data_IF_508559583482
#
_entry.id   IF_508559583482
#
_cell.length_a   1.000
_cell.length_b   1.000
_cell.length_c   1.000
_cell.angle_alpha   90.00
_cell.angle_beta   90.00
_cell.angle_gamma   90.00
#
_symmetry.space_group_name_H-M   'P 1'
#
loop_
_entity.id
_entity.type
_entity.pdbx_description
1 polymer ?
#
# COMPACT_ATOMS: atom_id res chain seq x y z
N UNK A 1 -2.86 -56.89 -49.88
CA UNK A 1 -2.61 -57.14 -48.74
C UNK A 1 -1.88 -57.62 -48.10
N UNK A 2 -1.60 -56.62 -47.40
CA UNK A 2 -0.28 -57.02 -46.50
C UNK A 2 0.52 -57.96 -45.89
N UNK A 3 1.26 -58.52 -45.72
CA UNK A 3 2.21 -59.56 -44.74
C UNK A 3 2.74 -59.28 -43.91
N UNK A 4 2.54 -60.17 -43.05
CA UNK A 4 3.57 -60.26 -41.73
C UNK A 4 4.48 -62.04 -41.45
N UNK A 5 5.44 -61.67 -41.33
CA UNK A 5 6.17 -62.73 -40.12
C UNK A 5 7.25 -62.39 -39.53
N UNK A 6 6.99 -62.31 -38.54
CA UNK A 6 7.71 -63.76 -37.55
C UNK A 6 9.30 -63.46 -38.05
N UNK A 7 10.45 -64.17 -37.13
CA UNK A 7 10.93 -65.66 -36.31
C UNK A 7 11.80 -64.77 -34.90
N UNK A 8 11.66 -65.57 -34.18
CA UNK A 8 12.95 -65.83 -33.07
C UNK A 8 13.45 -65.84 -32.02
N UNK A 9 13.98 -66.44 -30.88
CA UNK A 9 14.82 -66.27 -29.87
C UNK A 9 16.08 -66.77 -30.16
N UNK A 10 17.25 -66.13 -29.32
CA UNK A 10 18.15 -66.17 -28.43
C UNK A 10 19.40 -66.88 -29.38
N UNK A 11 20.50 -67.36 -28.60
CA UNK A 11 21.56 -66.71 -26.98
C UNK A 11 22.97 -66.29 -26.98
N UNK A 12 23.17 -65.67 -25.50
CA UNK A 12 24.67 -65.89 -25.11
C UNK A 12 26.05 -64.75 -25.82
N UNK A 13 26.59 -64.09 -24.90
CA UNK A 13 27.55 -64.69 -23.07
C UNK A 13 28.71 -63.54 -23.03
N UNK A 14 28.67 -64.07 -21.76
CA UNK A 14 29.85 -62.72 -20.68
C UNK A 14 30.75 -61.36 -20.70
N UNK A 15 30.28 -60.69 -20.10
CA UNK A 15 31.96 -60.92 -19.18
C UNK A 15 32.16 -59.46 -18.14
N UNK A 16 32.17 -59.66 -16.54
CA UNK A 16 32.58 -58.62 -15.71
C UNK A 16 33.95 -58.03 -15.61
N UNK A 17 33.78 -56.63 -15.02
CA UNK A 17 34.90 -56.06 -14.45
C UNK A 17 33.87 -54.58 -14.15
N UNK A 18 34.40 -54.74 -12.68
CA UNK A 18 34.96 -54.65 -11.78
C UNK A 18 35.64 -53.03 -11.02
N UNK A 19 35.33 -52.26 -10.70
CA UNK A 19 36.45 -50.99 -9.68
C UNK A 19 35.75 -50.03 -9.01
N UNK A 20 35.24 -49.95 -7.82
CA UNK A 20 35.31 -48.94 -7.15
C UNK A 20 35.77 -48.01 -7.30
N UNK A 21 35.72 -46.30 -7.28
CA UNK A 21 36.83 -45.14 -6.81
C UNK A 21 36.23 -44.68 -6.26
N UNK A 22 37.05 -44.66 -4.67
CA UNK A 22 37.05 -43.38 -3.81
C UNK A 22 37.59 -42.54 -4.61
N UNK A 23 36.55 -41.23 -2.99
CA UNK A 23 37.35 -40.13 -3.03
C UNK A 23 37.64 -39.40 -1.76
N UNK A 24 38.58 -39.44 -0.77
CA UNK A 24 38.95 -38.63 0.23
C UNK A 24 39.05 -37.55 0.51
N UNK A 25 38.50 -37.13 1.68
CA UNK A 25 38.91 -35.60 2.41
C UNK A 25 40.43 -36.00 2.41
N UNK A 26 41.18 -34.54 2.57
CA UNK A 26 41.97 -33.83 3.83
C UNK A 26 42.16 -32.51 3.70
N UNK A 27 42.98 -32.88 5.24
CA UNK A 27 42.94 -31.50 6.05
C UNK A 27 44.02 -31.15 6.72
N UNK A 28 44.49 -29.86 6.42
CA UNK A 28 45.95 -29.27 7.37
C UNK A 28 45.91 -27.77 6.77
N UNK A 29 45.84 -26.69 7.89
CA UNK A 29 46.27 -26.10 8.82
C UNK A 29 47.51 -25.52 8.69
N UNK A 30 46.98 -24.26 9.05
CA UNK A 30 48.51 -23.08 9.91
C UNK A 30 49.54 -22.38 9.07
N UNK A 31 50.51 -21.69 9.66
CA UNK A 31 49.81 -20.49 10.34
C UNK A 31 50.69 -19.29 10.50
N UNK A 32 50.20 -17.97 10.94
CA UNK A 32 50.78 -16.48 11.36
C UNK A 32 50.57 -15.14 9.98
N UNK A 33 50.44 -14.21 10.21
CA UNK A 33 51.15 -13.51 11.69
C UNK A 33 50.76 -11.48 11.90
N UNK A 34 50.19 -11.37 13.18
CA UNK A 34 49.91 -9.83 13.32
C UNK A 34 51.15 -9.08 12.78
N UNK A 35 50.81 -8.01 12.71
CA UNK A 35 51.27 -6.61 12.44
C UNK A 35 50.34 -5.37 13.00
N UNK A 36 50.25 -4.62 13.52
CA UNK A 36 49.78 -3.43 14.16
C UNK A 36 50.94 -2.16 12.94
N UNK A 37 50.70 -0.97 12.58
CA UNK A 37 51.29 -0.41 12.43
C UNK A 37 50.81 0.92 13.19
N UNK A 38 52.08 1.12 14.38
CA UNK A 38 52.03 2.86 15.40
C UNK A 38 52.96 3.48 14.51
N UNK A 39 52.97 4.35 14.32
CA UNK A 39 54.17 5.79 13.97
C UNK A 39 53.07 6.86 13.65
N UNK A 40 53.09 8.44 14.02
CA UNK A 40 54.29 8.54 14.41
C UNK A 40 53.78 9.94 15.46
N UNK A 41 54.80 9.91 16.21
CA UNK A 41 54.57 11.13 17.73
C UNK A 41 54.80 12.83 17.68
N UNK A 42 54.55 13.48 18.39
CA UNK A 42 54.75 14.89 19.21
C UNK A 42 54.64 16.06 18.29
N UNK A 43 53.72 17.06 19.05
CA UNK A 43 54.24 17.71 19.58
C UNK A 43 53.31 18.91 20.02
N UNK A 44 53.49 19.60 21.24
CA UNK A 44 52.54 20.71 21.73
C UNK A 44 54.13 21.57 22.64
N UNK A 45 53.83 22.84 22.99
CA UNK A 45 52.94 23.70 22.63
C UNK A 45 53.04 25.20 22.25
N UNK A 46 53.41 26.33 22.59
CA UNK A 46 53.05 27.07 24.23
C UNK A 46 51.40 27.78 24.14
N UNK A 47 51.32 27.80 25.35
CA UNK A 47 50.13 28.97 25.98
C UNK A 47 49.92 30.55 25.37
N UNK A 48 48.71 30.59 25.29
CA UNK A 48 48.38 32.64 25.83
C UNK A 48 47.24 32.43 26.77
N UNK A 49 47.38 32.90 27.70
CA UNK A 49 46.50 33.21 28.94
C UNK A 49 46.09 35.12 28.45
N UNK A 50 44.71 35.02 28.86
CA UNK A 50 44.07 36.48 29.54
C UNK A 50 42.56 36.09 29.89
N UNK A 51 42.07 35.98 31.04
CA UNK A 51 41.81 37.23 32.10
C UNK A 51 40.08 37.09 32.24
N UNK A 52 39.63 37.04 33.06
CA UNK A 52 38.56 37.23 33.41
C UNK A 52 38.24 38.35 34.22
N UNK A 53 37.32 39.18 33.90
CA UNK A 53 37.21 39.72 35.12
C UNK A 53 35.17 39.33 35.42
N UNK A 54 34.96 38.94 36.85
CA UNK A 54 33.41 39.14 37.25
C UNK A 54 33.36 40.32 37.79
N UNK A 55 31.99 40.82 38.26
CA UNK A 55 31.01 41.72 39.02
C UNK A 55 30.78 43.15 38.66
N UNK A 56 29.90 43.58 39.02
CA UNK A 56 28.83 42.74 40.86
C UNK A 56 27.74 42.26 40.66
N UNK A 57 27.24 41.58 41.76
CA UNK A 57 26.19 41.41 42.77
C UNK A 57 25.07 42.64 42.20
N UNK A 58 23.83 41.85 42.30
CA UNK A 58 22.78 42.64 42.73
C UNK A 58 21.87 41.63 43.52
N UNK A 59 21.56 41.51 45.27
CA UNK A 59 20.31 41.01 45.69
C UNK A 59 19.42 41.42 46.08
N UNK A 60 18.10 40.90 45.98
CA UNK A 60 17.31 41.23 46.58
C UNK A 60 16.24 40.60 46.61
N UNK A 61 15.89 40.54 48.09
CA UNK A 61 14.85 39.52 48.55
C UNK A 61 13.44 39.51 48.69
N UNK A 62 12.68 38.57 48.94
CA UNK A 62 11.86 37.65 49.72
C UNK A 62 10.08 38.93 49.50
N UNK A 63 9.28 38.62 49.38
CA UNK A 63 8.48 38.14 50.58
C UNK A 63 6.84 37.49 49.34
N UNK A 64 5.71 37.46 49.97
CA UNK A 64 4.83 36.10 49.27
C UNK A 64 3.27 36.25 48.75
N UNK A 65 2.65 35.40 48.95
CA UNK A 65 1.61 34.97 47.88
C UNK A 65 0.56 35.94 49.42
N UNK A 66 -0.64 36.06 48.74
CA UNK A 66 -2.32 35.35 49.51
C UNK A 66 -2.53 34.48 48.06
N UNK A 67 -2.90 33.31 48.81
CA UNK A 67 -4.45 32.34 48.93
C UNK A 67 -5.99 33.35 48.73
N UNK A 68 -7.24 33.04 47.75
CA UNK A 68 -8.09 32.06 48.19
C UNK A 68 -9.00 32.69 47.05
N UNK A 69 -9.76 31.91 46.62
CA UNK A 69 -10.91 30.90 46.86
C UNK A 69 -11.46 30.11 45.93
N UNK A 70 -11.78 28.68 45.84
CA UNK A 70 -12.58 28.52 45.35
C UNK A 70 -13.82 28.11 45.90
N UNK A 71 -15.07 28.10 44.74
CA UNK A 71 -15.92 28.03 45.07
C UNK A 71 -17.05 27.99 43.09
N UNK A 72 -17.53 26.45 43.17
CA UNK A 72 -18.70 25.54 43.31
C UNK A 72 -19.83 26.91 43.21
N UNK A 73 -20.54 26.76 42.37
CA UNK A 73 -21.87 26.74 42.23
C UNK A 73 -22.42 25.50 40.91
N UNK A 74 -22.69 24.37 41.59
CA UNK A 74 -24.46 23.27 41.42
C UNK A 74 -25.81 24.12 41.77
N UNK A 75 -27.00 23.97 41.04
CA UNK A 75 -28.14 24.22 41.22
C UNK A 75 -28.55 24.31 39.60
N UNK A 76 -29.74 23.43 38.86
CA UNK A 76 -30.62 22.91 38.95
C UNK A 76 -31.24 22.11 37.28
N UNK A 77 -31.62 21.13 38.32
CA UNK A 77 -32.39 20.20 36.94
C UNK A 77 -34.12 20.70 37.09
N UNK A 78 -34.66 20.67 36.22
CA UNK A 78 -35.96 19.95 35.84
C UNK A 78 -37.20 20.36 35.53
N UNK A 79 -37.95 19.43 34.24
CA UNK A 79 -39.37 19.15 34.08
C UNK A 79 -39.17 20.46 32.72
N UNK A 80 -39.61 20.33 31.91
CA UNK A 80 -41.50 19.97 31.11
C UNK A 80 -41.57 18.83 30.03
N UNK A 81 -42.02 17.71 30.51
CA UNK A 81 -43.13 16.56 29.77
C UNK A 81 -43.92 16.20 30.41
N UNK A 82 -45.10 16.87 29.40
CA UNK A 82 -46.60 15.87 29.66
C UNK A 82 -47.18 16.10 28.62
N UNK A 83 -48.16 14.71 28.19
CA UNK A 83 -48.69 14.87 27.21
C UNK A 83 -50.49 15.15 27.04
N UNK A 84 -50.72 14.76 26.05
CA UNK A 84 -52.39 14.08 25.44
C UNK A 84 -52.62 14.75 23.98
N UNK A 85 -52.62 12.97 23.24
CA UNK A 85 -54.06 12.63 22.68
C UNK A 85 -54.88 13.09 21.78
N UNK A 86 -55.25 12.98 20.48
CA UNK A 86 -56.30 12.82 19.84
C UNK A 86 -57.04 13.77 19.33
N UNK A 87 -57.30 13.98 17.88
CA UNK A 87 -58.63 13.48 17.27
C UNK A 87 -58.76 13.96 15.56
N UNK A 88 -58.87 13.13 14.60
CA UNK A 88 -59.65 13.38 13.64
C UNK A 88 -60.06 14.75 12.65
N UNK A 89 -59.58 14.18 11.59
CA UNK A 89 -60.26 14.51 10.23
C UNK A 89 -60.94 15.63 9.25
N UNK A 90 -61.14 16.12 8.62
CA UNK A 90 -61.78 16.44 7.62
C UNK A 90 -62.07 18.17 6.84
N UNK A 91 -61.37 17.99 6.19
CA UNK A 91 -61.94 18.63 4.79
C UNK A 91 -62.08 19.78 4.39
N UNK A 92 -61.64 20.51 3.29
CA UNK A 92 -61.72 21.99 2.64
C UNK A 92 -61.57 23.22 2.76
N UNK A 93 -60.74 23.91 2.07
CA UNK A 93 -60.44 23.94 0.48
C UNK A 93 -59.38 25.53 0.31
N UNK A 94 -58.63 25.59 -0.40
CA UNK A 94 -57.98 26.46 -1.09
C UNK A 94 -58.26 27.97 -1.10
N UNK A 95 -56.37 28.39 -0.78
CA UNK A 95 -56.04 29.70 -1.58
C UNK A 95 -54.67 29.15 -1.67
N UNK A 96 -54.32 29.57 -2.74
CA UNK A 96 -53.02 29.64 -3.38
C UNK A 96 -51.67 30.59 -2.67
N UNK A 97 -50.85 30.05 -2.19
CA UNK A 97 -49.62 31.61 -1.66
C UNK A 97 -48.64 30.90 -2.66
N UNK A 98 -47.47 31.38 -2.97
CA UNK A 98 -46.56 30.58 -3.98
C UNK A 98 -45.43 30.63 -3.01
N UNK A 99 -45.32 29.54 -2.86
CA UNK A 99 -44.15 28.84 -2.23
C UNK A 99 -43.24 29.16 -2.94
N UNK A 100 -41.84 30.14 -3.02
CA UNK A 100 -40.57 30.25 -3.24
C UNK A 100 -39.80 28.84 -2.55
N UNK A 101 -39.62 27.51 -3.69
CA UNK A 101 -38.88 26.98 -3.09
C UNK A 101 -37.37 27.26 -2.97
N UNK A 102 -36.44 27.34 -1.37
CA UNK A 102 -35.82 27.23 -1.30
C UNK A 102 -34.69 26.16 -2.59
N UNK A 103 -33.01 26.65 -2.92
CA UNK A 103 -32.64 25.48 -3.55
C UNK A 103 -32.11 24.40 -2.58
N UNK A 104 -32.99 23.28 -2.64
CA UNK A 104 -32.46 22.28 -2.09
C UNK A 104 -30.72 21.87 -2.26
N UNK A 105 -29.89 22.16 -1.36
CA UNK A 105 -28.59 21.47 -1.38
C UNK A 105 -28.65 20.20 -1.94
N UNK A 106 -27.76 20.40 -3.09
CA UNK A 106 -27.16 19.20 -3.60
C UNK A 106 -27.93 17.62 -2.90
N UNK A 107 -28.77 17.24 -3.59
CA UNK A 107 -28.87 15.23 -3.64
C UNK A 107 -27.65 14.67 -3.57
N UNK A 108 -27.31 14.28 -3.39
CA UNK A 108 -26.52 12.79 -4.26
C UNK A 108 -26.89 12.30 -5.04
N UNK A 109 -27.01 12.66 -6.75
CA UNK A 109 -27.41 11.72 -7.40
C UNK A 109 -26.08 10.52 -7.64
N UNK A 110 -27.57 9.33 -7.76
CA UNK A 110 -26.92 7.78 -7.41
C UNK A 110 -26.15 7.30 -8.80
N UNK A 111 -24.93 7.87 -8.48
CA UNK A 111 -23.70 7.70 -9.35
C UNK A 111 -24.30 6.09 -10.11
N UNK A 112 -23.68 6.45 -11.72
CA UNK A 112 -24.20 5.10 -12.65
C UNK A 112 -22.85 4.16 -12.46
N UNK A 113 -22.81 2.74 -11.99
CA UNK A 113 -22.29 1.85 -11.59
C UNK A 113 -21.03 1.65 -12.26
N UNK A 114 -19.45 0.89 -11.51
CA UNK A 114 -18.42 1.33 -12.34
C UNK A 114 -19.03 0.00 -12.88
N UNK A 115 -18.24 0.02 -14.12
CA UNK A 115 -18.19 -1.01 -15.33
C UNK A 115 -16.98 -2.26 -14.82
N UNK A 116 -16.18 -2.31 -13.62
CA UNK A 116 -15.72 -2.63 -13.26
C UNK A 116 -16.19 -3.38 -11.83
N UNK A 117 -16.53 -4.67 -11.56
CA UNK A 117 -17.56 -5.83 -10.27
C UNK A 117 -16.06 -6.20 -10.38
N UNK A 118 -16.50 -6.39 -8.14
CA UNK A 118 -15.43 -7.39 -7.99
C UNK A 118 -16.07 -8.62 -8.20
N UNK A 119 -15.65 -9.70 -7.94
CA UNK A 119 -16.29 -11.32 -7.73
C UNK A 119 -15.36 -12.03 -6.88
N UNK A 120 -15.81 -12.11 -5.82
CA UNK A 120 -15.35 -13.26 -4.37
C UNK A 120 -15.49 -13.97 -4.39
N UNK A 121 -14.13 -14.72 -4.07
CA UNK A 121 -14.47 -16.14 -3.97
C UNK A 121 -14.12 -16.31 -2.33
N UNK A 122 -14.85 -17.42 -1.77
CA UNK A 122 -14.20 -17.58 -0.15
C UNK A 122 -14.35 -16.53 0.59
N UNK A 123 -14.55 -16.83 1.72
CA UNK A 123 -14.49 -16.09 3.06
C UNK A 123 -13.71 -15.02 3.31
N UNK A 124 -13.56 -13.93 3.41
CA UNK A 124 -12.28 -12.75 3.79
C UNK A 124 -11.50 -13.28 4.94
N UNK A 125 -10.38 -13.28 5.34
CA UNK A 125 -9.36 -13.44 6.19
C UNK A 125 -9.14 -14.75 6.27
N UNK A 126 -9.31 -15.39 5.29
CA UNK A 126 -9.08 -17.07 4.75
C UNK A 126 -7.95 -17.19 3.38
N UNK A 127 -7.36 -18.37 3.46
CA UNK A 127 -5.83 -18.36 2.73
C UNK A 127 -6.81 -19.10 1.04
N UNK A 128 -8.14 -19.24 1.18
CA UNK A 128 -9.05 -19.60 -0.19
C UNK A 128 -9.32 -17.70 -0.53
N UNK A 129 -9.34 -17.10 0.03
CA UNK A 129 -10.18 -15.70 -0.43
C UNK A 129 -9.38 -15.47 -1.60
N UNK A 130 -10.24 -14.93 -2.92
CA UNK A 130 -9.66 -14.13 -3.65
C UNK A 130 -10.66 -12.80 -4.07
N UNK A 131 -10.21 -12.07 -4.72
CA UNK A 131 -11.41 -11.16 -5.13
C UNK A 131 -10.60 -11.05 -6.92
N UNK A 132 -11.37 -11.51 -7.32
CA UNK A 132 -10.93 -10.82 -9.30
C UNK A 132 -12.04 -9.77 -9.70
N UNK A 133 -11.43 -9.01 -10.20
CA UNK A 133 -12.21 -8.40 -11.36
C UNK A 133 -13.24 -8.40 -12.32
N UNK A 134 -14.26 -7.84 -12.70
CA UNK A 134 -14.74 -8.18 -13.99
C UNK A 134 -14.45 -7.40 -14.79
N UNK A 135 -14.72 -6.98 -15.66
CA UNK A 135 -15.62 -6.15 -16.71
C UNK A 135 -16.90 -6.34 -17.58
N UNK A 136 -18.11 -6.19 -17.48
CA UNK A 136 -19.01 -6.46 -17.80
C UNK A 136 -19.46 -7.72 -17.40
N UNK A 137 -18.88 -8.26 -16.62
CA UNK A 137 -19.00 -10.00 -15.79
C UNK A 137 -17.98 -10.62 -16.68
N UNK A 138 -17.25 -10.10 -16.76
CA UNK A 138 -16.02 -10.98 -17.20
C UNK A 138 -15.24 -11.27 -16.98
N UNK A 139 -14.15 -12.01 -15.95
CA UNK A 139 -12.68 -11.63 -15.42
C UNK A 139 -11.66 -11.32 -16.42
N UNK A 140 -10.81 -10.25 -15.92
CA UNK A 140 -10.22 -9.57 -16.17
C UNK A 140 -8.74 -9.51 -15.06
N UNK A 141 -7.64 -9.51 -15.75
CA UNK A 141 -6.42 -9.14 -14.89
C UNK A 141 -6.49 -7.70 -14.38
N UNK A 142 -6.45 -7.67 -13.09
CA UNK A 142 -6.10 -6.15 -12.42
C UNK A 142 -4.62 -5.43 -12.30
N UNK A 143 -4.01 -6.63 -12.72
CA UNK A 143 -2.51 -6.03 -13.05
C UNK A 143 -2.33 -5.34 -14.65
N UNK A 144 -3.04 -6.15 -15.53
CA UNK A 144 -2.87 -6.06 -16.67
C UNK A 144 -4.33 -5.54 -17.84
N UNK A 145 -5.14 -6.43 -17.16
CA UNK A 145 -6.13 -5.57 -18.51
C UNK A 145 -6.60 -4.58 -17.78
N UNK A 146 -6.63 -3.89 -17.07
CA UNK A 146 -7.32 -2.21 -16.31
C UNK A 146 -6.32 -1.31 -16.99
N UNK A 147 -6.84 -0.35 -18.30
CA UNK A 147 -6.31 0.45 -18.82
C UNK A 147 -5.32 1.74 -17.45
N UNK A 148 -4.62 1.98 -17.24
CA UNK A 148 -4.10 2.79 -16.27
C UNK A 148 -4.77 4.50 -16.34
N UNK A 149 -4.84 5.28 -17.78
CA UNK A 149 -5.51 6.03 -18.26
C UNK A 149 -7.28 5.86 -18.13
N UNK A 150 -7.85 6.66 -17.35
CA UNK A 150 -9.68 6.61 -17.52
C UNK A 150 -9.89 7.48 -18.08
N UNK A 151 -9.39 8.35 -18.96
CA UNK A 151 -9.44 9.64 -20.13
C UNK A 151 -8.35 9.27 -20.81
N UNK A 152 -8.79 9.88 -21.80
CA UNK A 152 -8.14 10.17 -23.28
C UNK A 152 -7.08 11.29 -22.98
N UNK A 153 -6.79 12.40 -22.23
CA UNK A 153 -5.82 13.36 -21.64
C UNK A 153 -5.33 12.90 -21.39
N UNK A 154 -5.61 11.61 -20.21
CA UNK A 154 -4.27 10.80 -19.38
C UNK A 154 -4.08 11.98 -18.07
N UNK A 155 -5.02 12.54 -17.68
CA UNK A 155 -4.77 13.21 -16.78
C UNK A 155 -5.83 12.55 -14.93
N UNK A 156 -6.27 11.58 -15.69
CA UNK A 156 -7.59 10.19 -14.60
C UNK A 156 -7.26 9.16 -14.64
N UNK A 157 -6.21 8.70 -13.83
CA UNK A 157 -6.26 7.08 -14.08
C UNK A 157 -6.94 6.21 -12.98
N UNK A 158 -6.48 5.18 -13.65
CA UNK A 158 -7.58 3.97 -12.53
C UNK A 158 -6.48 3.63 -11.55
N UNK A 159 -7.34 3.64 -10.49
CA UNK A 159 -6.66 2.69 -9.03
C UNK A 159 -7.52 1.79 -9.17
N UNK A 160 -6.76 0.63 -8.40
CA UNK A 160 -7.24 -0.97 -8.12
C UNK A 160 -6.92 -0.73 -6.56
N UNK A 161 -7.86 -0.77 -5.96
CA UNK A 161 -7.75 -0.91 -4.39
C UNK A 161 -7.77 -2.02 -4.24
N UNK A 162 -6.98 -2.53 -2.92
CA UNK A 162 -6.65 -3.95 -2.43
C UNK A 162 -6.78 -3.43 -0.84
N UNK A 163 -6.72 -2.73 -0.08
CA UNK A 163 -6.65 -2.68 1.35
C UNK A 163 -7.42 -1.12 1.58
N UNK A 164 -8.83 -1.48 2.21
CA UNK A 164 -9.33 -0.31 2.90
C UNK A 164 -8.89 0.29 4.12
N UNK A 165 -8.83 1.88 4.07
CA UNK A 165 -8.89 2.62 5.14
C UNK A 165 -8.70 1.87 6.62
N UNK A 166 -8.41 1.36 7.37
CA UNK A 166 -8.11 1.25 8.85
C UNK A 166 -8.65 -0.12 8.86
N UNK A 167 -8.46 -0.69 8.03
CA UNK A 167 -7.97 -2.40 7.99
C UNK A 167 -6.80 -3.07 7.88
N UNK A 168 -6.12 -4.28 8.30
CA UNK A 168 -4.68 -4.50 8.69
C UNK A 168 -4.66 -5.85 7.63
N UNK A 169 -5.22 -6.19 7.06
CA UNK A 169 -5.17 -7.87 6.15
C UNK A 169 -4.28 -7.07 4.95
N UNK A 170 -2.91 -7.36 4.62
CA UNK A 170 -2.18 -6.84 3.72
C UNK A 170 -2.76 -8.21 2.68
N UNK A 171 -3.61 -7.27 1.75
CA UNK A 171 -3.76 -7.77 0.55
C UNK A 171 -3.16 -7.02 -0.99
N UNK A 172 -3.05 -8.10 -1.66
CA UNK A 172 -2.13 -7.42 -2.87
C UNK A 172 -2.82 -8.11 -4.45
N UNK A 173 -2.64 -7.50 -5.09
CA UNK A 173 -3.06 -8.51 -6.58
C UNK A 173 -1.56 -9.57 -6.91
N UNK A 174 -2.07 -10.19 -6.87
CA UNK A 174 -1.42 -11.67 -6.81
C UNK A 174 -0.79 -11.52 -8.29
N UNK A 175 0.90 -11.54 -8.05
CA UNK A 175 1.75 -11.47 -9.79
C UNK A 175 1.37 -12.69 -10.03
N UNK A 176 1.58 -14.19 -9.25
CA UNK A 176 1.79 -15.25 -9.99
C UNK A 176 0.56 -16.02 -10.37
N UNK A 177 -0.63 -15.56 -9.86
CA UNK A 177 -2.23 -16.35 -9.89
C UNK A 177 -2.82 -15.89 -10.99
N UNK A 178 -3.02 -16.55 -12.15
CA UNK A 178 -4.04 -16.45 -13.25
C UNK A 178 -4.74 -15.01 -13.11
N UNK A 179 -4.77 -14.16 -14.05
CA UNK A 179 -5.67 -13.19 -13.85
C UNK A 179 -5.14 -12.43 -12.79
N UNK A 180 -4.01 -12.37 -11.99
CA UNK A 180 -4.00 -11.27 -11.03
C UNK A 180 -4.88 -11.32 -9.84
N UNK A 181 -5.36 -12.31 -9.24
CA UNK A 181 -6.90 -11.61 -8.30
C UNK A 181 -5.62 -11.30 -7.37
N UNK A 182 -6.80 -10.39 -6.71
CA UNK A 182 -6.47 -9.55 -4.94
C UNK A 182 -6.38 -10.59 -4.02
N UNK A 183 -5.51 -11.05 -3.32
CA UNK A 183 -5.73 -11.71 -2.45
C UNK A 183 -4.77 -11.90 -0.91
N UNK A 184 -4.84 -12.19 -0.10
CA UNK A 184 -3.99 -11.94 1.26
C UNK A 184 -2.59 -12.48 1.15
N UNK A 185 -1.30 -11.61 1.59
CA UNK A 185 -0.41 -12.34 1.74
C UNK A 185 -0.32 -12.95 3.01
N UNK A 186 0.64 -13.85 2.66
CA UNK A 186 1.13 -15.00 3.71
C UNK A 186 2.57 -14.70 4.62
N UNK A 187 3.12 -14.98 5.70
CA UNK A 187 4.16 -15.44 6.76
C UNK A 187 3.87 -16.07 6.98
N UNK A 188 5.26 -17.32 7.15
CA UNK A 188 5.43 -18.50 7.23
C UNK A 188 4.09 -19.73 7.22
N UNK A 189 3.70 -19.25 5.91
CA UNK A 189 1.96 -20.16 5.49
C UNK A 189 0.57 -19.48 6.75
N UNK A 190 0.98 -18.51 7.67
CA UNK A 190 -0.09 -18.07 8.12
C UNK A 190 -0.25 -16.67 7.01
N UNK A 191 -2.00 -16.15 7.17
CA UNK A 191 -2.34 -15.04 7.04
C UNK A 191 -1.24 -13.44 7.09
N UNK A 192 -0.94 -12.42 6.40
CA UNK A 192 -0.18 -11.95 7.31
C UNK A 192 -1.47 -10.51 7.40
N UNK A 193 -1.04 -9.93 8.65
CA UNK A 193 -1.95 -8.69 9.19
C UNK A 193 -0.48 -7.65 9.60
N UNK A 194 -0.72 -6.26 8.83
CA UNK A 194 -0.13 -4.93 9.35
C UNK A 194 -1.02 -4.24 10.84
N UNK A 195 -0.17 -4.05 11.71
CA UNK A 195 -0.30 -4.17 12.62
C UNK A 195 -0.48 -2.70 13.32
N UNK A 196 -1.06 -2.27 14.79
CA UNK A 196 -1.75 -1.40 14.77
C UNK A 196 -0.33 -0.40 15.62
N UNK A 197 0.27 0.74 14.29
CA UNK A 197 1.28 1.34 15.24
C UNK A 197 0.86 2.97 15.86
N UNK A 198 0.59 2.95 16.92
CA UNK A 198 0.08 4.17 17.70
C UNK A 198 0.41 5.28 16.76
N UNK A 199 -0.08 6.43 16.83
CA UNK A 199 -1.55 6.55 16.45
C UNK A 199 -2.33 5.86 15.45
N UNK A 200 -1.73 5.22 14.61
CA UNK A 200 -2.30 4.89 13.41
C UNK A 200 -3.53 3.65 13.53
N UNK A 201 -4.32 3.02 13.28
CA UNK A 201 -4.61 1.97 13.06
C UNK A 201 -4.93 1.60 11.60
N UNK A 202 -4.46 0.67 11.76
CA UNK A 202 -4.27 -0.41 10.22
C UNK A 202 -3.04 0.42 9.19
N UNK A 203 -4.21 0.30 7.69
CA UNK A 203 -3.26 1.23 7.13
C UNK A 203 -4.22 2.69 6.87
N UNK A 204 -3.66 4.27 6.75
CA UNK A 204 -3.74 5.34 7.13
C UNK A 204 -4.92 5.72 5.77
N UNK A 205 -4.55 4.90 4.62
CA UNK A 205 -5.57 5.58 3.28
C UNK A 205 -6.21 4.16 2.72
N UNK A 206 -6.93 4.26 1.45
CA UNK A 206 -7.39 3.61 0.92
C UNK A 206 -5.82 2.89 0.04
N UNK A 207 -5.82 2.05 -0.04
CA UNK A 207 -4.53 1.36 -0.42
C UNK A 207 -4.88 0.78 -1.61
N UNK A 208 -3.66 0.95 -2.72
CA UNK A 208 -3.91 0.24 -3.78
C UNK A 208 -2.87 -0.06 -4.81
N UNK A 209 -2.97 -0.36 -6.05
CA UNK A 209 -2.07 0.26 -6.93
C UNK A 209 -2.23 0.50 -7.85
N UNK A 210 -1.62 1.38 -9.40
CA UNK A 210 -1.93 1.22 -10.27
C UNK A 210 -1.67 0.00 -11.53
N UNK A 211 -2.95 -0.20 -12.14
CA UNK A 211 -2.52 -1.33 -13.04
C UNK A 211 -1.68 -1.01 -14.10
N UNK A 212 -1.51 -1.74 -14.96
CA UNK A 212 -0.32 -1.46 -16.47
C UNK A 212 0.70 -0.51 -15.35
N UNK A 213 1.96 -0.70 -14.68
CA UNK A 213 2.25 -0.17 -14.03
C UNK A 213 3.48 -1.42 -13.51
N UNK A 214 4.80 -1.35 -13.13
CA UNK A 214 5.93 -2.48 -12.68
C UNK A 214 6.95 -1.50 -12.43
N UNK A 215 7.37 -1.57 -10.80
CA UNK A 215 8.68 -1.37 -10.39
C UNK A 215 9.62 -2.33 -10.97
N UNK A 216 10.53 -2.12 -12.12
CA UNK A 216 11.57 -3.20 -12.70
C UNK A 216 12.60 -3.31 -11.54
N UNK A 217 12.78 -4.74 -11.36
CA UNK A 217 13.76 -5.29 -9.89
C UNK A 217 14.96 -5.16 -10.77
N UNK A 218 15.21 -5.12 -12.04
CA UNK A 218 16.45 -5.12 -12.83
C UNK A 218 17.30 -3.89 -13.20
N UNK A 219 16.34 -2.72 -12.99
CA UNK A 219 16.80 -1.29 -13.24
C UNK A 219 17.21 -1.11 -11.78
N UNK A 220 17.81 -0.01 -11.55
CA UNK A 220 18.16 0.73 -10.34
C UNK A 220 18.24 1.96 -10.19
N UNK A 221 17.10 2.64 -9.64
CA UNK A 221 16.71 4.18 -9.65
C UNK A 221 17.80 4.60 -9.37
N UNK A 222 17.83 5.84 -9.93
CA UNK A 222 18.89 6.94 -9.91
C UNK A 222 18.75 7.69 -8.27
N UNK A 223 17.80 7.95 -7.76
CA UNK A 223 17.05 8.57 -6.58
C UNK A 223 17.31 8.11 -5.42
N UNK A 224 16.93 6.54 -5.55
CA UNK A 224 16.99 5.59 -4.52
C UNK A 224 18.09 4.51 -4.16
N UNK A 225 18.83 4.43 -5.28
CA UNK A 225 20.27 3.62 -5.87
C UNK A 225 19.78 2.46 -5.26
N UNK A 226 18.71 2.22 -5.53
CA UNK A 226 17.87 0.35 -4.99
C UNK A 226 17.05 0.33 -6.60
N UNK A 227 17.06 -1.41 -6.52
CA UNK A 227 16.27 -2.03 -7.76
C UNK A 227 14.63 -1.47 -7.35
N UNK A 228 13.65 -1.97 -8.41
CA UNK A 228 12.12 -1.94 -8.14
C UNK A 228 11.90 -2.92 -7.43
N UNK A 229 10.90 -3.10 -6.29
CA UNK A 229 10.58 -4.27 -5.74
C UNK A 229 9.50 -5.15 -6.63
N UNK A 230 9.59 -4.97 -7.50
CA UNK A 230 9.11 -6.05 -9.13
C UNK A 230 7.41 -6.07 -8.41
N UNK A 231 6.55 -4.81 -7.75
CA UNK A 231 5.49 -4.73 -7.96
C UNK A 231 4.37 -3.97 -8.99
N UNK A 232 3.51 -3.68 -9.03
CA UNK A 232 2.73 -2.52 -9.46
C UNK A 232 3.01 -1.50 -8.58
N UNK A 233 2.97 -0.04 -9.17
CA UNK A 233 3.68 1.02 -8.68
C UNK A 233 2.19 1.24 -7.50
N UNK A 234 2.73 1.33 -6.49
CA UNK A 234 1.97 1.71 -5.03
C UNK A 234 1.15 3.08 -5.27
N UNK A 235 0.05 3.30 -4.53
CA UNK A 235 -1.12 4.18 -4.58
C UNK A 235 -1.64 4.06 -2.95
N UNK A 236 -1.79 5.65 -2.80
CA UNK A 236 -2.52 6.05 -1.58
C UNK A 236 -3.13 6.94 -1.73
N UNK A 237 -5.01 6.39 -1.51
CA UNK A 237 -5.95 7.34 -1.92
C UNK A 237 -6.64 8.11 -0.82
N UNK A 238 -6.32 9.23 -0.85
CA UNK A 238 -6.88 10.47 0.57
C UNK A 238 -7.56 10.51 1.04
N UNK A 239 -9.03 10.36 -0.35
CA UNK A 239 -10.56 10.34 0.13
C UNK A 239 -11.19 10.45 1.21
N UNK A 240 -12.27 10.80 1.80
CA UNK A 240 -13.46 10.83 2.87
C UNK A 240 -13.72 9.22 2.87
N UNK A 241 -14.13 8.94 1.61
CA UNK A 241 -14.93 7.64 2.11
C UNK A 241 -13.55 6.32 1.86
N UNK A 242 -14.26 5.15 2.96
CA UNK A 242 -13.16 4.26 2.79
C UNK A 242 -14.35 3.29 1.66
N UNK A 243 -12.80 3.02 0.77
CA UNK A 243 -13.07 1.67 -0.51
C UNK A 243 -13.25 0.33 -0.14
N UNK A 244 -13.86 -0.60 -1.30
CA UNK A 244 -13.76 -1.81 -0.70
C UNK A 244 -12.87 -2.38 -1.49
N UNK A 245 -12.23 -3.57 -0.90
CA UNK A 245 -11.00 -4.39 -2.09
C UNK A 245 -11.65 -4.91 -3.24
N UNK A 246 -10.78 -4.54 -4.08
CA UNK A 246 -10.80 -5.30 -6.30
C UNK A 246 -12.33 -3.67 -6.58
N UNK A 247 -12.33 -2.41 -5.99
CA UNK A 247 -12.67 -1.39 -6.31
C UNK A 247 -12.13 -0.95 -7.54
N UNK A 248 -12.79 -0.41 -8.62
CA UNK A 248 -11.75 0.69 -9.41
C UNK A 248 -11.94 2.17 -9.23
N UNK A 249 -11.10 2.62 -8.79
CA UNK A 249 -11.47 4.29 -8.86
C UNK A 249 -10.82 4.87 -9.39
N UNK A 250 -11.44 6.01 -10.00
CA UNK A 250 -11.09 6.99 -11.15
C UNK A 250 -10.07 7.99 -9.75
N UNK A 251 -8.83 8.52 -10.09
CA UNK A 251 -8.23 9.18 -9.46
C UNK A 251 -7.28 9.95 -10.18
N UNK A 252 -6.97 11.56 -9.38
CA UNK A 252 -5.93 12.50 -10.00
C UNK A 252 -4.69 12.36 -8.94
N UNK A 253 -3.94 12.00 -9.77
CA UNK A 253 -2.52 11.95 -9.08
C UNK A 253 -2.16 13.30 -8.24
N UNK A 254 -1.82 13.61 -7.05
CA UNK A 254 -0.98 14.72 -5.98
C UNK A 254 0.41 14.82 -6.01
N UNK A 255 0.95 13.81 -6.04
CA UNK A 255 2.78 13.41 -5.58
C UNK A 255 2.84 12.30 -5.17
N UNK A 256 3.94 12.12 -5.17
CA UNK A 256 4.96 10.99 -4.66
C UNK A 256 5.70 10.75 -3.34
N UNK A 257 5.99 9.64 -2.42
CA UNK A 257 7.05 9.74 -1.38
C UNK A 257 8.32 7.96 -2.01
N UNK A 258 9.57 8.77 -2.04
CA UNK A 258 10.49 7.61 -2.18
C UNK A 258 10.71 6.69 -1.19
N UNK A 259 9.92 5.58 -0.98
CA UNK A 259 10.25 4.96 0.26
C UNK A 259 11.37 3.62 -0.41
N UNK A 260 12.22 3.15 0.86
CA UNK A 260 13.55 2.46 0.45
C UNK A 260 12.12 1.40 1.49
N UNK A 261 11.80 0.54 0.65
CA UNK A 261 11.06 -0.69 1.64
C UNK A 261 12.35 -2.25 1.36
N UNK A 262 12.56 -2.42 2.55
CA UNK A 262 13.57 -3.44 2.87
C UNK A 262 14.92 -3.49 1.67
N UNK A 263 15.35 -2.29 1.66
CA UNK A 263 16.57 -1.60 0.74
C UNK A 263 15.92 -1.84 -1.08
N UNK A 264 14.79 -2.10 -1.10
CA UNK A 264 13.71 -1.89 -2.96
C UNK A 264 13.35 -0.45 -3.01
N UNK A 265 13.71 -0.15 -4.25
CA UNK A 265 12.57 1.17 -4.58
C UNK A 265 11.50 0.73 -4.34
N UNK A 266 10.43 1.44 -3.72
CA UNK A 266 8.97 1.85 -3.24
C UNK A 266 8.50 2.43 -3.52
N UNK A 267 7.57 3.09 -4.72
CA UNK A 267 7.05 4.66 -4.39
C UNK A 267 5.73 4.89 -4.01
N UNK A 268 5.28 5.50 -3.69
CA UNK A 268 3.91 5.70 -2.52
C UNK A 268 3.22 6.70 -3.44
N UNK A 269 2.31 6.66 -4.56
CA UNK A 269 2.08 7.56 -4.96
C UNK A 269 0.83 8.13 -4.27
N UNK A 270 0.77 9.89 -4.26
CA UNK A 270 -0.78 10.26 -3.16
C UNK A 270 -2.15 10.61 -4.32
N UNK A 271 -2.60 10.41 -4.15
CA UNK A 271 -4.06 10.75 -5.11
C UNK A 271 -5.42 11.03 -4.29
N UNK A 272 -5.93 11.71 -5.35
CA UNK A 272 -7.47 11.60 -4.38
C UNK A 272 -8.02 11.27 -5.50
N UNK A 273 -9.44 10.55 -5.37
CA UNK A 273 -10.65 10.30 -5.95
C UNK A 273 -11.55 11.19 -6.41
N UNK A 274 -11.70 11.32 -8.30
CA UNK A 274 -11.99 12.41 -8.80
C UNK A 274 -13.40 13.13 -8.33
N UNK A 275 -14.15 12.38 -7.74
CA UNK A 275 -15.73 12.10 -7.04
C UNK A 275 -15.41 12.76 -5.62
N UNK A 276 -13.91 12.78 -5.02
CA UNK A 276 -14.09 13.41 -3.86
C UNK A 276 -14.92 14.73 -3.44
N UNK A 277 -14.81 15.36 -2.59
CA UNK A 277 -15.51 16.69 -2.30
C UNK A 277 -14.46 17.94 -2.22
N UNK A 278 -13.25 17.29 -2.06
CA UNK A 278 -12.32 18.27 -1.83
C UNK A 278 -11.52 17.90 -3.05
N UNK A 279 -11.71 16.49 -4.27
CA UNK A 279 -10.67 16.95 -5.07
C UNK A 279 -10.60 17.80 -6.08
N UNK A 280 -11.35 18.58 -6.20
CA UNK A 280 -11.62 20.01 -6.78
C UNK A 280 -10.67 21.49 -6.28
N UNK A 281 -9.91 20.74 -4.85
CA UNK A 281 -9.39 21.59 -4.04
C UNK A 281 -7.92 21.28 -4.16
N UNK A 282 -7.61 19.73 -4.58
CA UNK A 282 -7.08 19.34 -4.42
C UNK A 282 -5.89 19.11 -5.79
N UNK A 283 -4.74 19.97 -6.40
CA UNK A 283 -4.52 19.51 -7.30
C UNK A 283 -2.83 19.43 -7.91
N UNK A 284 -2.22 19.80 -6.63
CA UNK A 284 -0.69 19.36 -6.39
C UNK A 284 -0.62 19.38 -4.75
N UNK A 285 0.98 18.91 -5.05
CA UNK A 285 0.96 18.34 -3.25
C UNK A 285 0.69 19.18 -2.16
N UNK A 286 1.13 20.74 -2.59
CA UNK A 286 0.77 21.74 -1.14
C UNK A 286 -0.60 21.59 -1.14
N UNK A 287 -1.67 21.36 -1.74
CA UNK A 287 -2.75 21.47 -1.69
C UNK A 287 -3.18 19.92 -0.28
N UNK A 288 -2.39 19.25 -0.40
CA UNK A 288 -2.71 18.28 0.36
C UNK A 288 -2.38 18.95 2.08
N UNK A 289 -1.35 19.44 2.57
CA UNK A 289 -0.87 19.94 3.40
C UNK A 289 -2.02 21.04 3.79
N UNK A 290 -2.49 21.89 2.85
CA UNK A 290 -3.33 22.90 3.32
C UNK A 290 -4.80 22.69 3.86
N UNK A 291 -5.21 21.70 3.40
CA UNK A 291 -6.46 20.99 3.13
C UNK A 291 -6.55 19.55 4.31
N UNK A 292 -5.45 19.04 4.67
CA UNK A 292 -5.29 17.73 5.56
C UNK A 292 -3.96 17.95 5.65
N UNK A 293 -3.62 19.16 7.03
CA UNK A 293 -2.76 18.59 7.05
C UNK A 293 -2.40 18.29 8.50
N UNK A 294 -0.47 17.81 8.13
CA UNK A 294 0.12 16.58 9.21
C UNK A 294 -0.31 14.84 8.33
N UNK A 295 -1.25 15.16 7.47
CA UNK A 295 -1.35 13.90 6.56
C UNK A 295 0.00 13.33 6.39
N UNK A 296 0.29 14.30 5.57
CA UNK A 296 1.82 13.52 4.22
C UNK A 296 3.23 13.34 5.53
N UNK A 297 3.42 13.54 6.80
CA UNK A 297 4.02 13.62 8.20
C UNK A 297 3.07 11.81 8.30
N UNK A 298 2.31 12.17 9.06
CA UNK A 298 1.29 10.44 9.12
C UNK A 298 2.28 9.60 8.11
N UNK A 299 1.86 9.80 6.88
CA UNK A 299 2.29 8.65 6.02
C UNK A 299 3.82 8.60 5.47
N UNK A 300 4.65 9.43 6.16
CA UNK A 300 6.05 9.29 6.30
C UNK A 300 6.59 8.39 7.58
N UNK A 301 5.89 8.55 8.63
CA UNK A 301 6.08 7.77 9.30
C UNK A 301 5.52 6.45 9.91
N UNK A 302 3.87 6.35 9.14
CA UNK A 302 3.61 4.97 8.99
C UNK A 302 4.55 4.06 8.70
N UNK A 303 5.29 4.74 6.93
CA UNK A 303 5.68 3.81 6.04
C UNK A 303 6.94 3.16 6.47
N UNK A 304 7.66 4.02 7.59
CA UNK A 304 8.76 4.25 8.46
C UNK A 304 8.45 3.16 9.64
N UNK A 305 7.87 2.86 10.22
CA UNK A 305 7.19 2.24 11.39
C UNK A 305 6.81 0.98 11.36
N UNK A 306 5.54 0.65 10.17
CA UNK A 306 4.85 -0.55 10.22
C UNK A 306 5.27 -2.03 10.25
N UNK A 307 6.49 -1.90 10.02
CA UNK A 307 7.00 -3.71 10.11
C UNK A 307 8.01 -3.79 10.85
N UNK A 308 8.34 -2.79 11.74
CA UNK A 308 8.69 -3.43 13.26
C UNK A 308 8.20 -3.80 14.18
N UNK A 309 7.28 -3.98 14.25
CA UNK A 309 6.00 -5.13 15.10
C UNK A 309 6.37 -6.00 14.45
N UNK A 310 6.93 -6.51 13.49
CA UNK A 310 7.09 -8.22 12.46
C UNK A 310 8.54 -8.22 12.74
N UNK A 311 9.29 -7.96 13.92
CA UNK A 311 10.76 -7.67 13.51
C UNK A 311 11.91 -7.29 12.46
N UNK A 312 11.26 -5.96 11.73
CA UNK A 312 12.11 -5.83 10.52
C UNK A 312 12.57 -4.35 11.18
N UNK A 313 13.64 -3.82 10.49
CA UNK A 313 14.13 -2.28 11.03
C UNK A 313 13.36 -1.42 10.32
N UNK A 314 13.36 -0.09 10.74
CA UNK A 314 12.41 0.50 10.33
C UNK A 314 12.97 1.50 8.94
N UNK A 315 12.28 1.58 8.14
CA UNK A 315 12.32 1.68 6.69
C UNK A 315 13.16 3.20 6.85
N UNK A 316 13.70 3.52 5.03
CA UNK A 316 13.95 4.56 4.68
C UNK A 316 13.53 5.82 3.33
N UNK A 317 13.23 6.67 3.74
CA UNK A 317 13.07 7.79 2.36
C UNK A 317 14.12 8.26 1.41
N UNK A 318 13.83 8.27 0.58
CA UNK A 318 15.28 9.13 -0.17
C UNK A 318 14.68 10.71 0.23
N UNK A 319 15.56 11.60 -0.45
CA UNK A 319 14.59 12.81 -0.30
C UNK A 319 14.83 13.46 1.22
N UNK A 320 15.17 12.54 2.11
CA UNK A 320 14.71 12.82 3.92
C UNK A 320 12.91 13.01 3.73
N UNK A 321 12.81 12.19 2.83
CA UNK A 321 10.69 11.98 3.25
C UNK A 321 10.03 13.42 2.59
N UNK A 322 10.55 13.70 2.22
CA UNK A 322 9.91 14.72 1.41
C UNK A 322 8.56 14.34 0.16
N UNK A 323 7.94 14.72 -0.29
CA UNK A 323 6.82 14.49 -0.98
C UNK A 323 7.07 15.33 -2.37
N UNK A 324 7.28 14.46 -3.45
CA UNK A 324 7.54 15.55 -4.61
C UNK A 324 6.22 15.25 -5.08
N UNK A 325 6.28 16.60 -6.13
CA UNK A 325 4.99 17.36 -6.35
C UNK A 325 4.22 16.37 -7.28
N UNK A 326 3.36 16.59 -7.99
CA UNK A 326 2.49 15.88 -9.29
C UNK A 326 3.33 15.92 -10.17
N UNK A 327 3.93 16.45 -11.01
CA UNK A 327 4.44 16.89 -11.82
C UNK A 327 5.61 15.56 -11.78
N UNK A 328 6.49 15.36 -10.68
CA UNK A 328 7.53 14.34 -9.76
C UNK A 328 6.97 12.91 -10.19
N UNK A 329 5.73 13.24 -9.63
CA UNK A 329 4.74 11.69 -9.47
C UNK A 329 4.66 10.96 -11.07
N UNK A 330 3.70 12.26 -11.94
CA UNK A 330 3.59 11.56 -13.17
C UNK A 330 4.79 10.89 -13.90
N UNK A 331 6.08 11.46 -13.70
CA UNK A 331 7.67 11.07 -14.14
C UNK A 331 7.56 9.82 -13.54
N UNK A 332 7.11 9.04 -12.49
CA UNK A 332 7.91 8.12 -12.50
C UNK A 332 6.32 7.25 -12.60
N UNK A 333 5.31 7.31 -12.60
CA UNK A 333 4.35 6.76 -13.36
C UNK A 333 4.34 6.38 -14.68
N UNK A 334 5.17 7.12 -15.48
CA UNK A 334 5.38 6.88 -16.95
C UNK A 334 6.60 6.05 -17.22
N UNK A 335 7.25 6.13 -16.43
CA UNK A 335 8.90 5.39 -16.11
C UNK A 335 8.24 3.77 -15.62
N UNK A 336 7.20 3.52 -14.64
CA UNK A 336 6.86 2.62 -14.38
C UNK A 336 5.34 1.80 -15.48
N UNK A 337 5.45 2.70 -16.15
CA UNK A 337 3.98 2.69 -17.54
C UNK A 337 4.98 1.67 -18.54
N UNK A 338 5.87 2.34 -18.73
CA UNK A 338 7.08 1.80 -19.75
C UNK A 338 7.83 0.55 -19.36
N UNK A 339 7.99 0.18 -18.63
CA UNK A 339 8.27 -1.23 -17.72
C UNK A 339 7.29 -1.92 -17.99
N UNK A 340 6.40 -1.53 -17.51
CA UNK A 340 5.20 -2.80 -17.75
C UNK A 340 4.48 -2.82 -19.00
N UNK A 341 5.56 -2.04 -19.85
CA UNK A 341 4.77 -2.57 -21.58
C UNK A 341 5.94 -2.96 -21.90
N UNK A 342 7.09 -3.19 -22.04
CA UNK A 342 8.43 -3.86 -21.97
C UNK A 342 7.93 -5.66 -21.12
N UNK A 343 7.95 -5.46 -20.39
CA UNK A 343 7.55 -6.79 -19.32
C UNK A 343 5.95 -7.56 -20.26
N UNK A 344 4.72 -6.69 -20.66
CA UNK A 344 3.89 -7.41 -21.06
C UNK A 344 4.11 -7.78 -22.53
N UNK A 345 5.05 -7.16 -23.16
CA UNK A 345 5.10 -7.47 -24.68
C UNK A 345 6.33 -8.83 -24.61
N UNK A 346 6.88 -8.75 -23.27
CA UNK A 346 8.24 -10.13 -23.46
C UNK A 346 9.35 -8.93 -23.61
N UNK A 347 9.69 -7.93 -24.18
CA UNK A 347 10.69 -7.26 -23.81
C UNK A 347 12.01 -7.72 -22.16
N UNK A 348 11.12 -7.48 -21.32
CA UNK A 348 11.99 -7.60 -20.23
C UNK A 348 10.93 -9.44 -19.73
N UNK A 349 12.72 -10.23 -19.00
CA UNK A 349 12.21 -11.38 -18.65
C UNK A 349 10.67 -11.46 -17.74
N UNK A 350 9.67 -12.17 -17.71
CA UNK A 350 8.52 -11.83 -16.27
C UNK A 350 8.99 -12.19 -15.01
N UNK A 351 10.23 -13.19 -15.33
CA UNK A 351 10.62 -14.02 -13.95
C UNK A 351 9.14 -15.12 -13.52
N UNK A 352 8.55 -15.25 -12.13
CA UNK A 352 7.50 -15.25 -11.82
C UNK A 352 5.75 -14.90 -12.27
N UNK A 353 5.74 -13.84 -12.74
CA UNK A 353 5.09 -13.02 -13.17
C UNK A 353 3.72 -13.71 -13.92
N UNK A 354 2.54 -13.93 -13.63
CA UNK A 354 1.69 -14.20 -14.49
C UNK A 354 1.57 -12.95 -15.86
N UNK A 355 1.57 -13.53 -16.87
CA UNK A 355 1.14 -12.01 -17.76
C UNK A 355 -0.53 -12.67 -18.49
N UNK A 356 -0.99 -13.41 -18.33
CA UNK A 356 -2.35 -13.56 -18.68
C UNK A 356 -3.31 -12.86 -18.64
N UNK A 357 -3.78 -12.65 -19.50
CA UNK A 357 -4.68 -11.39 -19.68
C UNK A 357 -5.88 -11.63 -20.87
N UNK A 358 -6.79 -10.75 -20.94
CA UNK A 358 -7.54 -10.84 -21.92
C UNK A 358 -7.93 -9.75 -22.81
N UNK A 359 -7.65 -8.62 -22.67
CA UNK A 359 -7.49 -7.46 -23.55
C UNK A 359 -6.72 -7.01 -24.27
N UNK A 360 -5.22 -6.85 -23.78
CA UNK A 360 -3.68 -6.34 -23.84
C UNK A 360 -3.49 -7.01 -25.41
N UNK A 361 -3.74 -6.03 -26.27
CA UNK A 361 -3.64 -7.02 -28.10
C UNK A 361 -2.39 -6.76 -28.67
N UNK A 362 -1.09 -5.99 -28.02
CA UNK A 362 0.11 -6.73 -27.88
C UNK A 362 0.86 -8.07 -27.18
N UNK A 363 -0.30 -8.19 -26.12
CA UNK A 363 0.85 -9.36 -25.42
C UNK A 363 0.63 -10.57 -25.86
N UNK A 364 1.77 -11.21 -25.83
CA UNK A 364 2.31 -12.98 -26.17
C UNK A 364 1.06 -14.11 -25.16
N UNK A 365 0.68 -13.23 -24.22
CA UNK A 365 0.25 -14.09 -23.36
C UNK A 365 -1.19 -13.84 -23.10
N UNK A 366 -2.09 -13.15 -24.19
CA UNK A 366 -3.27 -12.85 -24.26
C UNK A 366 -3.96 -13.92 -24.72
N UNK A 367 -5.36 -13.91 -23.42
CA UNK A 367 -5.94 -15.20 -23.80
C UNK A 367 -7.27 -15.08 -23.80
N UNK A 368 -8.49 -15.81 -23.98
CA UNK A 368 -9.68 -15.91 -24.12
C UNK A 368 -9.96 -16.35 -22.51
N UNK A 369 -10.77 -15.55 -22.03
CA UNK A 369 -11.35 -15.74 -20.52
C UNK A 369 -12.59 -16.89 -20.50
N UNK A 370 -13.22 -17.28 -21.66
CA UNK A 370 -14.00 -18.14 -21.75
C UNK A 370 -13.15 -19.91 -21.71
N UNK A 371 -12.06 -19.54 -21.63
CA UNK A 371 -11.28 -20.59 -21.54
C UNK A 371 -10.40 -20.83 -20.08
N UNK A 372 -10.57 -20.13 -19.53
CA UNK A 372 -10.32 -19.89 -18.25
C UNK A 372 -11.64 -20.35 -17.19
N UNK A 373 -10.74 -21.56 -16.17
CA UNK A 373 -11.49 -21.89 -14.93
C UNK A 373 -11.46 -20.98 -14.14
N UNK A 374 -12.22 -20.12 -14.01
CA UNK A 374 -12.41 -19.29 -12.76
C UNK A 374 -13.57 -19.40 -12.23
N UNK A 375 -13.48 -19.42 -11.03
CA UNK A 375 -14.25 -19.96 -9.74
C UNK A 375 -15.48 -18.81 -9.88
N UNK A 376 -16.56 -19.23 -9.76
CA UNK A 376 -18.03 -18.11 -9.44
C UNK A 376 -17.57 -17.59 -8.42
N UNK A 377 -18.42 -16.01 -7.77
CA UNK A 377 -18.43 -15.71 -6.67
C UNK A 377 -19.12 -16.55 -5.80
N UNK A 378 -18.89 -16.70 -4.26
CA UNK A 378 -19.81 -17.18 -3.49
C UNK A 378 -20.18 -16.33 -2.66
N UNK A 379 -19.58 -14.83 -2.40
CA UNK A 379 -19.60 -13.91 -1.55
C UNK A 379 -19.46 -14.40 0.23
N UNK A 380 -18.98 -15.15 0.46
CA UNK A 380 -19.09 -15.77 2.04
C UNK A 380 -18.64 -14.85 2.59
N UNK A 381 -19.16 -14.89 4.56
CA UNK A 381 -19.04 -14.10 5.47
C UNK A 381 -17.89 -13.83 5.53
N UNK A 382 -17.11 -13.05 5.92
CA UNK A 382 -15.93 -12.87 6.41
C UNK A 382 -15.52 -14.06 7.46
N UNK A 383 -14.31 -14.51 7.40
CA UNK A 383 -13.89 -15.07 8.56
C UNK A 383 -13.79 -14.40 9.99
N UNK A 384 -13.38 -14.65 11.44
CA UNK A 384 -12.69 -14.01 11.98
C UNK A 384 -11.52 -13.62 12.06
N UNK A 385 -10.96 -12.39 12.83
CA UNK A 385 -10.06 -12.04 12.69
C UNK A 385 -9.08 -12.99 14.04
N UNK A 386 -8.11 -12.99 14.39
CA UNK A 386 -7.25 -13.29 15.37
C UNK A 386 -7.50 -11.79 16.67
N UNK A 387 -8.11 -11.59 17.76
CA UNK A 387 -7.77 -10.76 18.49
C UNK A 387 -6.35 -9.96 18.99
N UNK A 388 -5.47 -10.88 18.59
CA UNK A 388 -4.25 -10.35 18.46
C UNK A 388 -3.94 -8.89 17.81
N UNK A 389 -4.74 -9.07 16.72
CA UNK A 389 -4.53 -7.63 15.85
C UNK A 389 -5.23 -6.50 16.42
N UNK A 390 -5.98 -6.57 17.46
CA UNK A 390 -6.52 -5.21 18.02
C UNK A 390 -5.12 -4.55 18.59
N UNK A 391 -4.19 -5.52 18.79
CA UNK A 391 -3.05 -4.95 19.97
C UNK A 391 -2.80 -3.65 19.32
N UNK A 392 -2.50 -2.09 20.26
CA UNK A 392 -1.60 -1.38 19.74
C UNK A 392 -0.15 -1.86 20.07
N UNK A 393 0.97 -0.97 18.81
CA UNK A 393 2.19 -1.09 19.35
C UNK A 393 2.35 0.50 19.36
N UNK A 394 3.45 0.37 20.86
CA UNK A 394 3.92 1.81 21.29
C UNK A 394 5.21 2.07 20.56
N UNK A 395 5.61 2.53 19.50
CA UNK A 395 7.01 2.32 19.06
C UNK A 395 7.22 3.60 19.03
N UNK A 396 8.36 4.41 20.05
CA UNK A 396 9.07 5.13 20.46
C UNK A 396 10.49 5.17 18.84
N UNK A 397 10.16 6.23 17.89
CA UNK A 397 11.12 6.94 17.05
C UNK A 397 12.56 7.21 18.07
N UNK A 398 14.01 6.78 17.42
CA UNK A 398 14.85 7.66 18.07
C UNK A 398 14.81 9.00 17.24
N UNK A 399 14.71 10.11 18.59
CA UNK A 399 14.55 11.23 18.19
C UNK A 399 15.19 12.39 16.65
N UNK A 400 14.52 12.09 16.17
CA UNK A 400 15.05 12.47 14.61
C UNK A 400 15.90 14.06 15.24
#
# INVERSE_FOLDING_TARGET
>A
MHATPSVILSPVRHSLFGLRRNVSASTLAHPRKSRAFLTTSSSTPPDCLARVPQGPTNVNKIRPSPTTQAQARSHQLSTHLSPVLSSSLQSRSSTTMAQQTLPTRGGFEAKAPSVYTPRKVGAAHTLEYRVFIEKDGVPVSPFHDIPLYANEQQTILNMVVEIPRWTNAKQEISKEDTLNPIKQDTKKGKLRFVRNCFPHKGYLWNYGAFPQTWEDPNATHPETKAKGDNDPLDVCEIGELVAKPGEVKQVKVLGTMALLDEGETDWKIIVIDVNDPLAPKLNDIEDVERHLPGLLRATNEWFRIYKIPDGKPENQFAFSGECKNRKYAMDVVRECAEAWEKLITGKTPKGEISLANTTVPHSNDRTDATKLNIPKGDNQPPAPIDPSIDKWFYISGASA
#
